data_IF_801649098804
#
_entry.id   IF_801649098804
#
_cell.length_a   1.000
_cell.length_b   1.000
_cell.length_c   1.000
_cell.angle_alpha   90.00
_cell.angle_beta   90.00
_cell.angle_gamma   90.00
#
_symmetry.space_group_name_H-M   'P 1'
#
loop_
_entity.id
_entity.type
_entity.pdbx_description
1 polymer ?
#
# COMPACT_ATOMS: atom_id res chain seq x y z
N UNK A 1 17.93 -11.54 -6.12
CA UNK A 1 16.47 -10.33 -6.31
C UNK A 1 16.85 -9.91 -5.19
N UNK A 2 16.83 -8.14 -5.49
CA UNK A 2 16.71 -7.25 -4.64
C UNK A 2 16.05 -5.81 -5.23
N UNK A 3 15.59 -5.26 -3.94
CA UNK A 3 14.72 -3.55 -3.94
C UNK A 3 15.73 -3.03 -4.86
N UNK A 4 14.97 -2.45 -5.98
CA UNK A 4 16.09 -1.19 -6.59
C UNK A 4 16.58 -0.35 -5.54
N UNK A 5 17.49 0.41 -6.13
CA UNK A 5 17.97 1.35 -5.73
C UNK A 5 17.64 2.59 -5.70
N UNK A 6 16.68 3.01 -6.51
CA UNK A 6 15.74 4.07 -6.70
C UNK A 6 15.16 4.10 -5.73
N UNK A 7 14.18 2.46 -5.55
CA UNK A 7 13.31 2.74 -4.55
C UNK A 7 13.21 2.89 -3.23
N UNK A 8 15.03 2.15 -2.88
CA UNK A 8 15.08 1.92 -1.42
C UNK A 8 15.33 3.64 -1.18
N UNK A 9 16.55 4.14 -2.04
CA UNK A 9 16.71 5.66 -1.73
C UNK A 9 15.66 6.37 -1.62
N UNK A 10 14.27 6.13 -2.44
CA UNK A 10 13.41 7.11 -1.85
C UNK A 10 12.26 6.94 -0.80
N UNK A 11 12.42 5.51 -0.19
CA UNK A 11 11.94 5.00 0.85
C UNK A 11 12.99 5.42 1.81
N UNK A 12 14.05 5.70 2.49
CA UNK A 12 15.13 6.10 3.04
C UNK A 12 14.76 7.49 3.14
N UNK A 13 14.77 8.12 2.03
CA UNK A 13 14.38 9.76 2.17
C UNK A 13 12.87 9.90 2.91
N UNK A 14 12.29 9.64 2.57
CA UNK A 14 10.42 9.64 3.24
C UNK A 14 11.00 9.24 4.78
N UNK A 15 11.61 8.33 5.09
CA UNK A 15 11.97 8.02 6.19
C UNK A 15 12.84 9.07 7.02
N UNK A 16 13.62 9.45 6.24
CA UNK A 16 14.52 10.48 7.12
C UNK A 16 13.80 11.73 7.08
N UNK A 17 12.66 12.07 6.46
CA UNK A 17 11.95 13.30 6.23
C UNK A 17 10.42 13.34 6.72
N UNK A 18 10.70 12.34 7.75
CA UNK A 18 9.83 12.03 8.48
C UNK A 18 7.68 12.79 8.02
N UNK A 19 7.61 11.80 6.07
CA UNK A 19 6.81 12.45 5.46
C UNK A 19 5.70 11.28 5.76
N UNK A 20 5.57 10.56 6.91
CA UNK A 20 4.24 9.67 7.16
C UNK A 20 4.54 9.38 8.83
N UNK A 21 3.46 9.14 9.31
CA UNK A 21 3.37 8.23 11.21
C UNK A 21 4.50 7.21 10.64
N UNK A 22 5.77 6.83 11.35
CA UNK A 22 6.49 5.89 11.27
C UNK A 22 5.90 4.63 12.14
N UNK A 23 5.24 5.47 13.35
CA UNK A 23 4.70 4.46 14.10
C UNK A 23 4.20 3.39 13.84
N UNK A 24 2.76 4.63 13.04
CA UNK A 24 1.46 3.39 12.67
C UNK A 24 0.78 3.25 11.39
N UNK A 25 1.67 4.15 10.43
CA UNK A 25 1.43 3.60 8.79
C UNK A 25 3.09 2.91 8.20
N UNK A 26 2.77 2.19 7.13
CA UNK A 26 3.88 1.60 6.58
C UNK A 26 4.55 2.49 5.53
N UNK A 27 6.09 2.34 5.55
CA UNK A 27 6.40 2.84 4.26
C UNK A 27 5.91 2.33 2.87
N UNK A 28 5.20 3.39 2.14
CA UNK A 28 4.67 3.07 0.52
C UNK A 28 5.72 2.38 -0.15
N UNK A 29 6.72 2.62 -0.52
CA UNK A 29 7.19 2.43 -1.72
C UNK A 29 8.03 0.68 -1.13
N UNK A 30 8.91 0.83 0.24
CA UNK A 30 8.98 -1.05 0.54
C UNK A 30 8.08 -1.74 0.83
N UNK A 31 6.87 -1.07 0.97
CA UNK A 31 5.59 -1.88 1.31
C UNK A 31 5.08 -3.01 0.21
N UNK A 32 4.98 -1.84 -1.09
CA UNK A 32 4.41 -2.17 -2.79
C UNK A 32 5.85 -2.97 -3.35
N UNK A 33 7.15 -2.58 -2.70
CA UNK A 33 8.32 -3.35 -3.69
C UNK A 33 8.23 -4.70 -2.92
N UNK A 34 8.04 -5.02 -1.64
CA UNK A 34 8.48 -6.23 -1.31
C UNK A 34 6.92 -7.46 -1.22
N UNK A 35 5.85 -6.58 -1.39
CA UNK A 35 4.01 -7.48 -1.85
C UNK A 35 4.44 -7.69 -3.58
N UNK A 36 5.03 -6.91 -3.75
CA UNK A 36 5.55 -7.41 -5.16
C UNK A 36 6.17 -8.71 -5.64
N UNK A 37 7.33 -8.62 -4.57
CA UNK A 37 7.87 -9.63 -4.81
C UNK A 37 7.41 -10.74 -4.44
N UNK A 38 6.73 -11.18 -2.79
CA UNK A 38 6.15 -12.02 -2.79
C UNK A 38 4.76 -12.95 -3.55
N UNK A 39 4.23 -11.43 -4.04
CA UNK A 39 3.42 -11.67 -5.35
C UNK A 39 3.61 -12.71 -6.25
N UNK A 40 4.90 -12.53 -6.72
CA UNK A 40 5.17 -12.97 -7.83
C UNK A 40 5.39 -14.66 -7.56
N UNK A 41 5.84 -14.85 -6.06
CA UNK A 41 5.94 -15.95 -5.74
C UNK A 41 4.08 -16.86 -5.91
N UNK A 42 3.31 -16.15 -5.31
CA UNK A 42 2.74 -16.73 -5.71
C UNK A 42 1.99 -16.83 -7.16
N UNK A 43 1.71 -15.94 -7.74
CA UNK A 43 1.76 -16.01 -9.38
C UNK A 43 2.06 -16.97 -10.19
N UNK A 44 3.64 -17.35 -9.91
CA UNK A 44 4.03 -18.49 -10.64
C UNK A 44 3.92 -20.09 -10.03
N UNK A 45 3.07 -19.96 -8.93
CA UNK A 45 2.50 -21.28 -8.41
C UNK A 45 1.07 -21.46 -9.00
N UNK A 46 0.16 -20.66 -8.74
CA UNK A 46 -0.88 -20.53 -9.48
C UNK A 46 -1.36 -20.23 -10.91
N UNK A 47 -0.95 -20.86 -12.14
CA UNK A 47 -1.04 -21.00 -13.37
C UNK A 47 -2.44 -20.87 -14.37
N UNK A 48 -3.04 -19.50 -14.15
CA UNK A 48 -4.54 -19.34 -14.76
C UNK A 48 -5.64 -19.79 -14.65
N UNK A 49 -5.71 -21.24 -13.67
CA UNK A 49 -6.71 -22.22 -14.01
C UNK A 49 -7.84 -20.66 -13.06
N UNK A 50 -9.34 -21.51 -13.51
CA UNK A 50 -10.33 -20.68 -12.51
C UNK A 50 -10.53 -21.03 -11.42
N UNK A 51 -9.85 -22.65 -10.51
CA UNK A 51 -10.40 -23.33 -9.87
C UNK A 51 -9.53 -22.55 -8.29
N UNK A 52 -8.85 -21.82 -8.51
CA UNK A 52 -8.20 -21.41 -7.13
C UNK A 52 -8.05 -20.04 -7.21
N UNK A 53 -8.51 -19.69 -7.57
CA UNK A 53 -8.66 -17.80 -7.78
C UNK A 53 -9.19 -17.18 -6.30
N UNK A 54 -9.80 -17.87 -5.69
CA UNK A 54 -10.16 -17.59 -4.37
C UNK A 54 -8.66 -17.55 -3.19
N UNK A 55 -8.55 -18.62 -3.49
CA UNK A 55 -7.48 -19.65 -2.63
C UNK A 55 -6.03 -18.59 -2.71
N UNK A 56 -6.05 -18.51 -3.94
CA UNK A 56 -4.67 -17.26 -4.66
C UNK A 56 -4.75 -15.97 -3.78
N UNK A 57 -6.20 -15.65 -4.17
CA UNK A 57 -6.42 -13.88 -3.46
C UNK A 57 -6.01 -14.10 -1.80
N UNK A 58 -6.28 -15.23 -1.02
CA UNK A 58 -6.16 -15.60 0.16
C UNK A 58 -4.25 -15.38 0.11
N UNK A 59 -4.08 -16.40 -0.53
CA UNK A 59 -2.25 -16.45 -0.51
C UNK A 59 -1.69 -14.83 -0.41
N UNK A 60 -2.22 -13.97 -1.82
CA UNK A 60 -1.60 -12.58 -2.02
C UNK A 60 -1.98 -11.58 -0.88
N UNK A 61 -3.64 -11.68 -0.04
CA UNK A 61 -3.56 -11.35 1.03
C UNK A 61 -2.72 -11.41 2.59
N UNK A 62 -2.11 -12.77 2.33
CA UNK A 62 -1.01 -13.27 3.41
C UNK A 62 -0.04 -12.56 3.06
N UNK A 63 0.68 -12.32 1.73
CA UNK A 63 1.81 -11.91 1.54
C UNK A 63 1.76 -10.02 1.81
N UNK A 64 0.54 -9.30 2.14
CA UNK A 64 0.95 -8.11 1.73
C UNK A 64 0.50 -7.96 3.22
N UNK A 65 -0.28 -8.86 4.23
CA UNK A 65 0.04 -8.29 5.58
C UNK A 65 1.73 -8.90 5.93
N UNK A 66 1.92 -10.30 5.88
CA UNK A 66 3.31 -10.11 6.24
C UNK A 66 4.28 -8.67 5.57
N UNK A 67 4.29 -8.31 4.41
CA UNK A 67 5.03 -7.79 3.56
C UNK A 67 4.83 -6.25 4.89
N UNK A 68 4.18 -5.76 5.11
CA UNK A 68 3.22 -4.72 6.17
C UNK A 68 3.97 -4.56 7.43
N UNK A 69 4.22 -5.86 8.20
CA UNK A 69 5.19 -6.03 9.11
C UNK A 69 6.56 -5.99 8.79
N UNK A 70 7.00 -6.86 8.43
CA UNK A 70 8.17 -6.76 7.86
C UNK A 70 8.58 -4.87 7.12
N UNK A 71 8.10 -4.47 6.75
CA UNK A 71 8.30 -2.81 6.30
C UNK A 71 8.55 -2.23 7.83
N UNK A 72 7.31 -2.76 8.22
CA UNK A 72 7.06 -1.86 9.85
C UNK A 72 8.45 -1.87 10.62
N UNK A 73 8.76 -3.18 10.40
CA UNK A 73 9.91 -3.51 12.16
C UNK A 73 11.36 -2.62 11.08
N UNK A 74 11.04 -3.20 9.90
CA UNK A 74 12.26 -2.50 9.23
C UNK A 74 12.63 -1.14 9.16
N UNK A 75 10.97 -0.15 9.30
CA UNK A 75 11.43 1.67 8.97
C UNK A 75 11.62 2.15 10.47
N UNK A 76 11.34 1.11 11.63
CA UNK A 76 11.53 1.48 12.42
C UNK A 76 12.85 1.08 13.45
N UNK A 77 13.41 0.08 12.95
CA UNK A 77 14.83 0.00 13.13
C UNK A 77 15.66 1.14 12.47
N UNK A 78 15.47 1.40 11.52
CA UNK A 78 16.11 2.32 10.74
C UNK A 78 15.86 4.11 11.28
N UNK A 79 14.66 4.17 11.60
CA UNK A 79 14.22 5.59 12.80
C UNK A 79 15.27 5.49 14.09
N UNK A 80 15.08 4.58 14.68
CA UNK A 80 15.88 4.66 16.04
C UNK A 80 17.35 5.01 16.00
N UNK A 81 17.98 4.47 14.51
CA UNK A 81 19.34 5.50 14.24
C UNK A 81 19.58 7.44 13.61
N UNK A 82 18.12 7.79 13.60
CA UNK A 82 18.15 8.91 13.17
C UNK A 82 18.53 10.05 14.24
N UNK A 83 18.55 9.42 15.53
CA UNK A 83 19.34 11.01 17.02
C UNK A 83 20.72 10.14 16.73
N UNK A 84 21.21 11.16 17.23
CA UNK A 84 22.86 10.83 17.62
C UNK A 84 22.96 10.81 19.61
N UNK A 85 23.57 10.41 19.98
CA UNK A 85 23.92 10.77 21.57
C UNK A 85 23.95 11.92 22.22
N UNK A 86 23.05 13.27 21.48
CA UNK A 86 22.70 13.89 22.33
C UNK A 86 21.28 14.50 21.72
N UNK A 87 20.82 13.46 21.15
CA UNK A 87 19.36 13.98 20.76
C UNK A 87 19.27 14.80 19.45
N UNK A 88 20.25 15.14 18.83
CA UNK A 88 20.39 15.94 17.47
C UNK A 88 19.78 15.17 15.93
N UNK A 89 19.22 15.44 15.20
CA UNK A 89 19.14 14.99 13.58
C UNK A 89 20.54 14.54 13.35
N UNK A 90 20.45 13.50 12.95
CA UNK A 90 21.83 13.33 12.38
C UNK A 90 21.73 13.57 11.19
N UNK A 91 23.16 13.99 10.53
CA UNK A 91 23.40 14.59 8.72
C UNK A 91 22.51 12.90 7.53
N UNK A 92 21.80 13.42 6.90
CA UNK A 92 21.64 12.58 5.90
C UNK A 92 22.53 11.38 5.54
N UNK A 93 23.80 11.90 4.87
CA UNK A 93 24.99 11.04 4.69
C UNK A 93 25.27 10.42 5.58
N UNK A 94 25.29 10.69 6.96
CA UNK A 94 25.51 9.90 8.17
C UNK A 94 24.37 8.80 8.24
N UNK A 95 23.25 9.02 8.55
CA UNK A 95 22.04 8.36 9.05
C UNK A 95 22.27 7.04 7.59
N UNK A 96 22.30 7.61 6.71
CA UNK A 96 22.08 6.51 5.50
C UNK A 96 23.37 5.71 6.08
N UNK A 97 24.63 6.00 6.15
CA UNK A 97 25.53 5.00 6.16
C UNK A 97 25.00 4.18 7.31
N UNK A 98 24.46 4.48 8.52
CA UNK A 98 24.43 3.85 10.20
C UNK A 98 23.14 3.12 9.48
N UNK A 99 22.12 3.07 8.56
CA UNK A 99 21.04 2.27 8.16
C UNK A 99 21.11 1.18 6.79
N UNK A 100 22.50 1.52 6.16
CA UNK A 100 22.73 0.66 4.89
C UNK A 100 22.74 -0.74 5.43
N UNK A 101 23.43 -1.20 6.38
CA UNK A 101 23.48 -2.74 6.72
C UNK A 101 21.96 -3.01 6.90
N UNK A 102 20.70 -2.60 7.93
CA UNK A 102 19.60 -2.52 7.75
C UNK A 102 18.94 -2.74 6.42
N UNK A 103 19.13 -2.01 5.85
CA UNK A 103 18.41 -2.58 4.40
C UNK A 103 19.18 -3.43 3.85
N UNK A 104 19.84 -3.46 3.60
CA UNK A 104 20.91 -4.68 2.97
C UNK A 104 21.02 -5.90 3.12
N UNK A 105 20.46 -6.21 4.82
CA UNK A 105 20.14 -7.48 4.96
C UNK A 105 18.62 -7.75 4.84
N UNK A 106 17.83 -6.86 5.13
CA UNK A 106 16.55 -7.37 5.10
C UNK A 106 15.88 -6.35 3.78
N UNK A 107 16.69 -6.18 2.61
CA UNK A 107 16.13 -6.05 1.18
C UNK A 107 17.05 -6.67 0.21
N UNK A 108 17.75 -7.44 1.13
CA UNK A 108 18.68 -8.24 0.15
C UNK A 108 18.86 -9.51 0.68
N UNK A 109 19.61 -10.03 1.51
CA UNK A 109 20.10 -11.48 1.50
C UNK A 109 19.03 -12.33 2.51
N UNK A 110 18.50 -11.52 3.43
CA UNK A 110 16.80 -12.30 4.14
C UNK A 110 15.87 -12.12 2.59
N UNK A 111 15.96 -11.20 2.19
CA UNK A 111 14.65 -11.20 1.32
C UNK A 111 14.71 -12.41 0.37
N UNK A 112 15.56 -12.48 0.31
CA UNK A 112 16.14 -13.81 -1.03
C UNK A 112 15.88 -14.90 -0.36
N UNK A 113 16.45 -15.02 0.72
CA UNK A 113 16.05 -16.20 1.51
C UNK A 113 14.66 -16.78 1.64
N UNK A 114 13.95 -15.59 1.88
CA UNK A 114 12.16 -15.58 2.57
C UNK A 114 11.42 -15.62 1.17
N UNK A 115 12.23 -15.21 -0.01
CA UNK A 115 11.29 -15.20 -1.50
C UNK A 115 11.61 -16.86 -1.85
N UNK A 116 13.04 -17.65 -1.70
CA UNK A 116 13.33 -18.46 -2.22
C UNK A 116 12.04 -19.77 -1.22
N UNK A 117 11.73 -19.21 0.03
CA UNK A 117 10.95 -20.00 0.32
C UNK A 117 9.55 -19.89 0.41
N UNK A 118 9.08 -18.83 0.06
CA UNK A 118 7.87 -18.48 -0.71
C UNK A 118 7.13 -18.83 -1.82
N UNK A 119 8.25 -19.21 -2.57
CA UNK A 119 8.08 -20.04 -3.62
C UNK A 119 8.03 -21.41 -3.54
N UNK A 120 8.63 -21.97 -3.19
CA UNK A 120 8.35 -23.46 -2.08
C UNK A 120 6.95 -23.50 -1.63
N UNK A 121 6.76 -22.90 -0.75
CA UNK A 121 5.66 -22.43 0.17
C UNK A 121 4.23 -22.18 -0.67
N UNK A 122 4.13 -21.18 -1.84
CA UNK A 122 3.33 -21.40 -2.85
C UNK A 122 2.93 -22.48 -3.56
N UNK A 123 4.14 -23.23 -3.93
CA UNK A 123 3.90 -24.52 -5.08
C UNK A 123 3.10 -25.54 -3.70
N UNK A 124 3.52 -25.39 -3.19
CA UNK A 124 3.21 -26.52 -2.04
C UNK A 124 1.47 -26.40 -1.34
N UNK A 125 1.09 -25.17 -1.11
CA UNK A 125 -0.03 -24.59 -0.94
C UNK A 125 -0.53 -24.46 -2.39
N UNK A 126 -0.72 -24.57 -3.61
CA UNK A 126 -1.03 -24.85 -4.92
C UNK A 126 -1.24 -26.10 -4.33
N UNK A 127 -0.37 -27.41 -4.45
CA UNK A 127 -0.33 -28.94 -4.69
C UNK A 127 -1.08 -29.29 -3.38
N UNK A 128 -1.44 -28.82 -2.52
CA UNK A 128 -2.55 -29.01 -1.82
C UNK A 128 -3.53 -28.76 -1.78
N UNK A 129 -4.30 -27.87 -2.48
CA UNK A 129 -5.64 -27.65 -3.20
C UNK A 129 -5.92 -28.67 -4.01
N UNK A 130 -4.83 -29.10 -4.77
CA UNK A 130 -5.21 -30.77 -5.74
C UNK A 130 -5.24 -31.38 -5.07
N UNK A 131 -4.63 -32.10 -4.18
CA UNK A 131 -4.94 -33.49 -3.19
C UNK A 131 -6.05 -33.23 -2.29
N UNK A 132 -6.67 -32.08 -1.75
CA UNK A 132 -8.20 -31.93 -1.23
C UNK A 132 -9.06 -32.53 -2.77
N UNK A 133 -9.01 -32.27 -3.54
CA UNK A 133 -9.94 -32.64 -4.56
C UNK A 133 -9.87 -33.66 -5.25
N UNK A 134 -8.60 -34.50 -5.40
CA UNK A 134 -8.28 -36.14 -5.48
C UNK A 134 -8.45 -37.29 -4.95
N UNK A 135 -8.34 -36.80 -3.20
CA UNK A 135 -8.51 -37.07 -2.34
C UNK A 135 -9.74 -38.80 -2.11
N UNK A 136 -10.65 -38.46 -3.28
CA UNK A 136 -11.61 -39.47 -3.11
C UNK A 136 -11.10 -40.36 -3.88
N UNK A 137 -10.33 -40.40 -4.70
CA UNK A 137 -9.12 -41.09 -5.49
C UNK A 137 -7.96 -41.59 -4.81
N UNK A 138 -7.46 -40.49 -4.28
CA UNK A 138 -5.70 -40.67 -4.09
C UNK A 138 -6.16 -40.22 -2.24
N UNK A 139 -6.99 -40.84 -1.65
CA UNK A 139 -6.89 -40.32 -0.39
C UNK A 139 -5.51 -40.29 0.53
N UNK A 140 -4.27 -40.72 0.55
CA UNK A 140 -3.18 -40.33 1.36
C UNK A 140 -2.11 -39.84 0.64
N UNK A 141 -1.21 -38.74 1.64
CA UNK A 141 0.41 -37.95 1.01
C UNK A 141 1.21 -38.83 1.10
N UNK A 142 2.26 -39.51 0.38
CA UNK A 142 3.04 -40.00 1.00
C UNK A 142 4.69 -38.45 0.82
N UNK A 143 5.39 -38.69 2.03
CA UNK A 143 6.24 -37.58 2.33
C UNK A 143 7.54 -37.91 1.21
N UNK A 144 8.15 -37.22 0.46
CA UNK A 144 8.73 -37.25 -1.03
C UNK A 144 10.53 -36.84 -0.10
N UNK A 145 11.51 -37.80 -0.47
CA UNK A 145 12.70 -37.00 -0.25
C UNK A 145 12.52 -35.67 -0.81
N UNK A 146 13.66 -34.88 -0.05
CA UNK A 146 14.35 -33.57 -0.32
C UNK A 146 15.60 -33.44 -1.61
N UNK A 147 14.90 -32.60 -2.90
CA UNK A 147 15.89 -32.24 -4.08
C UNK A 147 16.99 -31.64 -3.66
N UNK A 148 17.30 -31.27 -2.35
CA UNK A 148 18.51 -30.62 -1.84
C UNK A 148 19.70 -31.52 -2.37
N UNK A 149 20.95 -31.15 -2.67
CA UNK A 149 22.12 -31.73 -2.86
C UNK A 149 22.82 -31.53 -1.24
N UNK A 150 22.17 -30.88 -0.22
CA UNK A 150 22.31 -31.04 1.22
C UNK A 150 21.37 -31.44 2.08
N UNK A 151 20.55 -32.11 2.04
CA UNK A 151 19.36 -32.42 2.77
C UNK A 151 19.96 -32.40 4.07
N UNK A 152 18.84 -31.66 5.34
CA UNK A 152 18.94 -31.36 6.44
C UNK A 152 18.47 -32.76 6.96
N UNK A 153 19.30 -33.57 8.03
CA UNK A 153 18.42 -34.73 8.91
C UNK A 153 17.34 -34.68 9.54
N UNK A 154 17.08 -33.87 9.92
CA UNK A 154 15.95 -33.21 10.52
C UNK A 154 14.43 -34.00 9.75
N UNK A 155 14.44 -33.79 8.51
CA UNK A 155 13.63 -34.04 7.93
C UNK A 155 13.55 -36.05 7.04
N UNK A 156 14.72 -36.63 7.29
CA UNK A 156 14.75 -37.77 6.77
C UNK A 156 13.87 -39.25 7.10
N UNK A 157 13.87 -38.97 8.47
CA UNK A 157 12.82 -40.10 8.90
C UNK A 157 11.55 -39.94 8.95
N UNK A 158 10.91 -38.85 8.19
CA UNK A 158 9.11 -38.25 7.61
C UNK A 158 9.41 -39.06 6.17
N UNK A 159 10.96 -39.39 5.46
CA UNK A 159 10.30 -39.81 4.09
C UNK A 159 10.09 -41.07 3.65
N UNK A 160 8.65 -41.12 3.25
CA UNK A 160 8.03 -42.64 2.96
C UNK A 160 6.67 -42.66 3.77
N UNK A 161 6.55 -41.73 4.73
CA UNK A 161 5.48 -41.49 5.85
C UNK A 161 4.48 -41.23 4.46
N UNK A 162 3.50 -41.87 4.70
CA UNK A 162 2.10 -42.33 3.75
C UNK A 162 1.28 -42.03 5.37
N UNK A 163 0.13 -40.73 5.02
CA UNK A 163 -1.08 -40.63 5.67
C UNK A 163 -2.23 -39.97 4.85
N UNK A 164 -3.31 -39.90 5.78
CA UNK A 164 -4.61 -39.27 4.89
C UNK A 164 -3.98 -37.89 4.86
N UNK A 165 -5.05 -37.26 3.91
CA UNK A 165 -4.66 -35.84 3.21
C UNK A 165 -4.77 -34.93 4.27
N UNK A 166 -5.97 -35.88 5.61
CA UNK A 166 -6.88 -34.76 6.57
C UNK A 166 -5.98 -35.16 8.09
N UNK A 167 -5.18 -35.93 7.27
CA UNK A 167 -4.35 -36.41 9.12
C UNK A 167 -3.63 -35.12 9.83
N UNK A 168 -3.66 -35.24 10.88
CA UNK A 168 -3.02 -34.26 11.95
C UNK A 168 -1.75 -33.80 12.02
N UNK A 169 -0.91 -35.04 11.42
CA UNK A 169 0.55 -34.94 11.07
C UNK A 169 1.20 -33.63 10.06
N UNK A 170 -0.36 -33.49 9.42
CA UNK A 170 0.49 -32.29 8.05
C UNK A 170 0.46 -31.05 8.32
N UNK A 171 -0.57 -30.86 9.92
CA UNK A 171 -0.71 -29.38 10.57
C UNK A 171 0.99 -29.21 11.85
N UNK A 172 1.22 -30.30 12.12
CA UNK A 172 2.44 -30.40 12.95
C UNK A 172 3.75 -30.82 12.44
N UNK A 173 3.81 -31.43 11.42
CA UNK A 173 5.04 -31.57 10.48
C UNK A 173 4.96 -31.87 9.25
N UNK A 174 5.36 -30.88 8.12
CA UNK A 174 5.56 -31.07 6.88
C UNK A 174 6.76 -30.74 5.56
N UNK A 175 6.49 -30.88 4.72
CA UNK A 175 7.54 -30.28 3.83
C UNK A 175 6.92 -28.84 3.83
N UNK A 176 7.87 -27.87 3.96
CA UNK A 176 8.08 -26.73 3.99
C UNK A 176 7.62 -25.70 5.30
N UNK A 177 8.32 -26.51 6.36
CA UNK A 177 8.30 -26.21 7.66
C UNK A 177 9.56 -25.39 8.38
N UNK A 178 10.53 -26.10 7.34
CA UNK A 178 11.96 -25.30 7.24
C UNK A 178 12.12 -24.39 6.42
N UNK A 179 13.18 -23.05 6.71
CA UNK A 179 13.51 -22.56 5.42
C UNK A 179 14.13 -22.87 4.19
N UNK A 180 13.81 -22.80 3.89
CA UNK A 180 13.89 -23.02 1.81
C UNK A 180 14.10 -25.05 1.81
N UNK A 181 12.98 -25.23 2.82
CA UNK A 181 12.65 -27.13 2.79
C UNK A 181 12.43 -27.42 1.12
N UNK A 182 13.13 -28.39 0.41
CA UNK A 182 12.96 -29.05 -0.86
C UNK A 182 11.99 -29.94 -0.87
N UNK A 183 11.83 -30.47 0.22
CA UNK A 183 11.02 -31.88 0.92
C UNK A 183 9.62 -31.59 -0.10
N UNK A 184 8.91 -32.43 -0.42
CA UNK A 184 7.59 -32.27 -1.29
C UNK A 184 6.26 -33.93 -0.89
N UNK A 185 5.57 -33.32 -1.20
CA UNK A 185 4.11 -34.78 -0.43
C UNK A 185 3.95 -34.96 -2.17
N UNK A 186 3.59 -35.89 -2.35
CA UNK A 186 2.40 -36.79 -3.67
C UNK A 186 1.45 -37.62 -3.24
N UNK A 187 0.25 -37.10 -3.95
CA UNK A 187 -1.09 -38.25 -3.94
C UNK A 187 -0.40 -39.46 -3.93
N UNK A 188 -1.65 -40.34 -3.61
CA UNK A 188 -0.98 -41.53 -3.47
C UNK A 188 -2.64 -42.29 -2.90
N UNK A 189 -2.58 -43.70 -3.33
CA UNK A 189 -3.52 -44.61 -3.04
C UNK A 189 -2.78 -45.74 -1.64
N UNK A 190 -1.71 -45.62 -1.81
CA UNK A 190 -0.38 -46.47 -0.95
C UNK A 190 -1.43 -46.78 0.65
N UNK A 191 -1.13 -47.88 1.08
CA UNK A 191 -1.62 -47.84 2.23
C UNK A 191 -0.67 -47.04 3.14
N UNK A 192 -1.44 -46.50 4.52
CA UNK A 192 -0.47 -45.75 5.78
C UNK A 192 0.45 -45.76 6.02
N UNK A 193 1.29 -45.41 6.76
CA UNK A 193 2.30 -46.09 7.76
C UNK A 193 2.04 -45.52 8.76
N UNK A 194 2.81 -46.27 9.94
CA UNK A 194 3.69 -45.74 10.97
C UNK A 194 4.39 -43.85 10.94
N UNK A 195 3.20 -43.05 11.91
CA UNK A 195 4.41 -42.17 11.87
C UNK A 195 5.57 -42.05 12.84
N UNK A 196 6.84 -41.26 12.72
CA UNK A 196 7.80 -41.17 13.65
C UNK A 196 7.23 -40.50 15.10
N UNK A 197 8.05 -41.07 15.97
CA UNK A 197 8.08 -40.32 17.69
C UNK A 197 8.36 -38.67 16.74
N UNK A 198 7.53 -37.45 17.69
CA UNK A 198 8.28 -36.81 17.51
C UNK A 198 9.27 -36.00 18.36
N UNK A 199 10.52 -35.77 17.56
CA UNK A 199 11.58 -34.93 18.18
C UNK A 199 11.79 -33.45 18.54
N UNK A 200 11.94 -33.14 19.44
CA UNK A 200 12.47 -31.36 19.56
C UNK A 200 13.19 -30.62 18.05
N UNK A 201 14.09 -31.70 17.50
CA UNK A 201 15.03 -31.29 16.66
C UNK A 201 13.99 -30.78 15.21
N UNK A 202 12.86 -31.67 14.93
CA UNK A 202 11.92 -31.22 13.72
C UNK A 202 10.77 -30.54 13.90
N UNK A 203 10.95 -29.81 15.31
CA UNK A 203 9.62 -28.70 15.42
C UNK A 203 9.80 -27.90 14.18
N UNK A 204 8.63 -27.47 13.49
CA UNK A 204 8.34 -25.96 12.42
C UNK A 204 9.34 -25.00 13.18
N UNK A 205 10.25 -24.60 12.15
CA UNK A 205 10.40 -23.17 12.75
C UNK A 205 9.83 -22.26 12.46
N UNK A 206 9.73 -21.12 13.33
CA UNK A 206 9.11 -20.00 13.80
C UNK A 206 8.79 -19.29 12.70
N UNK A 207 7.64 -18.72 11.99
CA UNK A 207 7.02 -17.89 10.75
C UNK A 207 6.68 -19.17 9.99
N UNK A 208 6.99 -20.82 10.00
CA UNK A 208 6.44 -21.48 9.21
C UNK A 208 5.58 -22.61 9.68
N UNK A 209 5.41 -22.44 10.77
CA UNK A 209 4.48 -23.50 11.08
C UNK A 209 3.06 -24.06 10.80
N UNK A 210 2.29 -23.03 10.53
CA UNK A 210 0.98 -23.48 9.58
C UNK A 210 1.07 -23.85 7.90
N UNK A 211 0.22 -24.58 8.33
CA UNK A 211 0.23 -25.50 6.90
C UNK A 211 -0.13 -24.60 5.62
N UNK A 212 0.64 -23.69 4.49
CA UNK A 212 0.24 -22.52 3.71
C UNK A 212 -0.98 -23.17 2.91
N UNK A 213 -0.89 -24.78 2.53
CA UNK A 213 -2.46 -25.01 2.16
C UNK A 213 -3.81 -24.65 2.89
N UNK A 214 -3.77 -25.06 4.00
CA UNK A 214 -4.62 -25.06 4.74
C UNK A 214 -5.43 -23.85 5.21
N UNK A 215 -4.15 -23.02 5.31
CA UNK A 215 -4.22 -21.71 6.47
C UNK A 215 -4.55 -20.75 5.52
N UNK A 216 -3.91 -20.64 3.68
CA UNK A 216 -4.20 -20.01 2.91
C UNK A 216 -3.01 -18.69 3.26
N UNK A 217 -1.76 -19.19 4.01
CA UNK A 217 -0.91 -17.93 4.71
C UNK A 217 0.65 -18.48 4.32
N UNK A 218 1.42 -17.93 3.41
CA UNK A 218 2.47 -18.19 2.94
C UNK A 218 3.90 -17.94 3.96
N UNK A 219 3.50 -17.32 5.31
CA UNK A 219 4.05 -17.29 6.26
C UNK A 219 3.56 -17.68 7.81
N UNK A 220 3.81 -17.90 8.86
CA UNK A 220 2.80 -18.21 10.17
C UNK A 220 3.37 -16.71 10.84
N UNK A 221 2.40 -16.20 11.66
CA UNK A 221 2.28 -15.10 12.62
C UNK A 221 2.61 -14.67 13.43
N UNK A 222 3.42 -15.98 14.05
CA UNK A 222 4.98 -16.26 14.64
C UNK A 222 6.08 -15.90 14.52
N UNK A 223 6.26 -15.44 13.40
CA UNK A 223 7.65 -14.86 12.63
C UNK A 223 7.62 -13.76 13.28
N UNK A 224 8.99 -13.69 13.66
CA UNK A 224 9.46 -12.29 14.63
C UNK A 224 9.30 -10.96 14.14
N UNK A 225 8.85 -10.96 12.66
CA UNK A 225 8.36 -9.61 12.60
C UNK A 225 6.69 -9.18 12.93
N UNK A 226 6.14 -10.33 13.30
CA UNK A 226 4.82 -9.88 13.97
C UNK A 226 5.03 -9.51 15.15
N UNK A 227 3.82 -9.21 16.01
CA UNK A 227 4.09 -8.64 17.42
C UNK A 227 3.93 -10.26 18.33
N UNK A 228 3.88 -10.15 19.41
CA UNK A 228 3.60 -10.96 20.32
C UNK A 228 2.46 -11.47 20.95
N UNK A 229 1.63 -9.82 20.57
CA UNK A 229 0.45 -10.12 21.18
C UNK A 229 -0.53 -9.14 20.61
N UNK A 230 -1.91 -8.83 20.30
CA UNK A 230 -2.30 -7.49 19.59
C UNK A 230 -2.21 -6.56 20.85
N UNK A 231 -1.67 -6.60 21.73
CA UNK A 231 -1.33 -5.21 22.78
C UNK A 231 0.14 -4.65 22.45
N UNK A 232 1.09 -5.60 21.98
CA UNK A 232 2.05 -5.58 21.44
C UNK A 232 1.77 -4.68 20.11
N UNK A 233 1.16 -4.36 19.09
CA UNK A 233 0.94 -4.35 17.80
C UNK A 233 0.39 -2.42 17.88
N UNK A 234 1.76 -2.11 16.71
CA UNK A 234 1.72 -0.56 17.10
C UNK A 234 0.19 -0.11 15.76
N UNK A 235 -0.47 -1.34 15.06
CA UNK A 235 -1.69 -1.32 14.52
C UNK A 235 -2.88 -1.15 15.44
N UNK A 236 -2.87 -1.94 16.05
CA UNK A 236 -4.00 -2.08 17.56
C UNK A 236 -4.37 -0.91 17.87
N UNK A 237 -5.65 -0.11 17.08
CA UNK A 237 -6.65 0.99 17.90
C UNK A 237 -7.78 0.95 17.96
N UNK A 238 -8.07 -0.03 19.17
CA UNK A 238 -9.67 0.02 19.71
C UNK A 238 -9.99 1.17 19.59
N UNK A 239 -11.46 1.57 18.96
CA UNK A 239 -12.06 2.66 19.36
C UNK A 239 -12.50 2.98 20.95
N UNK A 240 -12.79 3.86 21.67
CA UNK A 240 -12.77 4.10 22.80
C UNK A 240 -14.03 3.09 23.80
N UNK A 241 -14.91 2.52 23.26
CA UNK A 241 -16.04 1.51 23.90
C UNK A 241 -15.39 0.29 23.77
N UNK A 242 -14.63 -0.36 22.76
CA UNK A 242 -13.90 -1.64 22.57
C UNK A 242 -12.64 -1.38 23.58
N UNK A 243 -11.85 -0.33 23.78
CA UNK A 243 -11.20 -0.18 24.87
C UNK A 243 -11.63 -1.00 25.60
N UNK A 244 -12.67 -0.58 26.18
CA UNK A 244 -13.54 -0.75 27.77
C UNK A 244 -13.94 -2.20 27.57
N UNK A 245 -14.41 -2.73 27.03
CA UNK A 245 -14.79 -4.36 26.11
C UNK A 245 -13.10 -5.03 26.67
N UNK A 246 -12.56 -4.85 25.70
CA UNK A 246 -10.98 -5.55 25.36
C UNK A 246 -9.99 -5.54 26.45
N UNK A 247 -10.08 -4.78 27.68
CA UNK A 247 -9.71 -4.89 28.74
C UNK A 247 -9.92 -6.16 29.74
N UNK A 248 -10.77 -6.71 29.11
CA UNK A 248 -11.80 -7.71 30.08
C UNK A 248 -11.86 -9.29 28.91
N UNK A 249 -11.69 -8.79 27.97
CA UNK A 249 -11.77 -10.22 26.51
C UNK A 249 -10.26 -10.14 25.73
N UNK A 250 -9.15 -10.97 26.49
CA UNK A 250 -7.57 -11.33 25.81
C UNK A 250 -8.37 -11.58 24.01
N UNK A 251 -8.01 -10.71 23.18
CA UNK A 251 -8.20 -10.69 22.01
C UNK A 251 -6.95 -12.21 21.73
N UNK A 252 -7.39 -13.23 20.83
CA UNK A 252 -6.35 -13.75 20.27
C UNK A 252 -5.62 -13.29 18.86
N UNK A 253 -4.62 -13.69 19.04
CA UNK A 253 -3.52 -12.91 17.95
C UNK A 253 -4.05 -14.12 16.70
N UNK A 254 -4.54 -12.86 15.67
CA UNK A 254 -4.94 -13.66 14.07
C UNK A 254 -4.41 -12.02 12.98
N UNK A 255 -2.81 -12.37 13.21
CA UNK A 255 -2.56 -11.18 12.05
C UNK A 255 -3.57 -11.07 10.73
N UNK A 256 -3.63 -12.25 10.35
CA UNK A 256 -3.94 -12.59 8.48
C UNK A 256 -5.82 -11.68 8.76
N UNK A 257 -6.54 -11.94 9.86
CA UNK A 257 -7.84 -11.38 10.11
C UNK A 257 -7.86 -10.19 10.51
N UNK A 258 -6.69 -9.92 10.69
CA UNK A 258 -6.92 -8.43 11.69
C UNK A 258 -7.35 -6.86 10.87
N UNK A 259 -8.59 -6.11 11.06
CA UNK A 259 -9.02 -5.24 10.49
C UNK A 259 -8.27 -3.49 11.05
N UNK A 260 -7.38 -4.45 11.59
CA UNK A 260 -6.36 -2.98 11.94
C UNK A 260 -4.99 -2.88 11.31
N UNK A 261 -5.01 -4.15 10.83
CA UNK A 261 -3.65 -4.23 9.28
C UNK A 261 -4.39 -3.48 7.91
N UNK A 262 -5.37 -4.60 7.96
CA UNK A 262 -6.25 -4.18 6.67
C UNK A 262 -6.53 -3.19 6.39
N UNK A 263 -7.08 -2.23 7.04
CA UNK A 263 -7.18 -0.88 7.11
C UNK A 263 -5.84 -0.15 7.13
N UNK A 264 -4.75 -0.28 7.76
CA UNK A 264 -3.55 0.12 6.99
C UNK A 264 -2.94 0.07 5.38
N UNK A 265 -3.19 -1.30 5.41
CA UNK A 265 -2.89 -1.63 3.91
C UNK A 265 -3.64 -1.17 3.12
N UNK A 266 -5.18 -0.97 3.28
CA UNK A 266 -6.05 -0.38 2.66
C UNK A 266 -5.92 1.11 2.31
N UNK A 267 -5.06 1.51 3.37
CA UNK A 267 -4.63 3.11 3.11
C UNK A 267 -3.68 3.34 2.37
N UNK A 268 -3.31 2.25 1.95
CA UNK A 268 -1.93 2.78 0.86
C UNK A 268 -2.28 1.81 -0.38
N UNK A 269 -3.33 2.77 -0.87
CA UNK A 269 -3.49 2.38 -2.01
C UNK A 269 -2.30 2.20 -3.48
N UNK A 270 -2.87 1.43 -4.44
CA UNK A 270 -1.87 0.37 -5.53
C UNK A 270 -1.26 1.97 -6.27
N UNK A 271 -1.83 3.31 -5.93
CA UNK A 271 -1.79 4.40 -6.55
C UNK A 271 -0.98 5.34 -5.91
N UNK A 272 -0.62 4.97 -4.33
CA UNK A 272 0.50 6.24 -3.75
C UNK A 272 -0.70 7.47 -2.62
N UNK A 273 -2.00 6.62 -2.80
CA UNK A 273 -3.44 7.74 -2.30
C UNK A 273 -3.67 7.26 -1.24
N UNK A 274 -3.36 7.69 0.27
CA UNK A 274 -3.90 7.64 1.25
C UNK A 274 -5.86 7.59 1.54
N UNK A 275 -6.54 7.50 1.97
CA UNK A 275 -7.94 7.55 2.60
C UNK A 275 -7.77 8.35 3.46
N UNK A 276 -8.12 9.90 3.65
CA UNK A 276 -7.77 10.69 4.70
C UNK A 276 -9.26 10.43 4.95
N UNK A 277 -10.13 10.86 4.48
CA UNK A 277 -11.70 10.69 5.43
C UNK A 277 -12.80 9.94 4.13
N UNK A 278 -13.81 9.49 4.83
CA UNK A 278 -14.75 9.15 4.15
C UNK A 278 -16.22 9.82 4.72
N UNK A 279 -17.15 10.37 4.05
CA UNK A 279 -18.38 10.98 4.38
C UNK A 279 -19.31 10.22 4.67
N UNK A 280 -20.39 10.33 5.35
CA UNK A 280 -21.40 9.52 5.43
C UNK A 280 -22.66 9.34 4.13
N UNK A 281 -22.38 10.73 3.42
CA UNK A 281 -23.08 10.52 2.12
C UNK A 281 -22.14 9.94 0.83
N UNK A 282 -21.11 9.20 1.31
CA UNK A 282 -20.32 8.68 -0.11
C UNK A 282 -19.36 8.97 -0.46
N UNK A 283 -19.43 10.80 -0.23
CA UNK A 283 -17.79 11.32 -0.13
C UNK A 283 -16.42 11.10 0.29
N UNK A 284 -15.14 10.85 -0.37
CA UNK A 284 -13.98 10.55 -0.02
C UNK A 284 -13.26 11.57 -0.23
N UNK A 285 -11.94 11.72 0.71
CA UNK A 285 -11.18 12.64 0.60
C UNK A 285 -9.37 11.51 0.50
N UNK A 286 -9.13 11.52 -0.91
CA UNK A 286 -7.52 10.93 -0.56
C UNK A 286 -6.32 11.79 -0.78
N UNK A 287 -5.48 11.64 -0.33
CA UNK A 287 -3.91 12.21 -0.48
C UNK A 287 -2.99 11.55 -0.87
N UNK A 288 -2.32 11.85 -1.86
CA UNK A 288 -1.12 11.16 -2.36
C UNK A 288 0.39 11.17 -0.88
N UNK A 289 0.69 9.84 -0.82
CA UNK A 289 1.83 9.91 0.08
C UNK A 289 2.42 11.43 0.05
N UNK A 290 3.60 11.33 -1.49
CA UNK A 290 4.38 12.40 -2.36
C UNK A 290 3.50 14.00 -2.80
N UNK A 291 2.14 14.04 -1.82
CA UNK A 291 1.79 15.40 -1.91
C UNK A 291 2.56 16.59 -1.43
N UNK A 292 2.86 17.79 -1.80
CA UNK A 292 3.46 18.52 -0.90
C UNK A 292 2.72 19.52 -0.32
N UNK A 293 2.90 18.89 1.10
CA UNK A 293 1.92 19.51 1.97
C UNK A 293 3.26 20.77 2.65
N UNK A 294 3.92 21.06 2.14
CA UNK A 294 4.61 22.33 2.84
C UNK A 294 4.29 23.63 2.04
N UNK A 295 3.79 23.70 0.86
CA UNK A 295 3.59 24.73 0.15
C UNK A 295 2.64 25.94 0.85
N UNK A 296 2.77 27.17 0.16
CA UNK A 296 1.49 27.95 1.42
C UNK A 296 0.06 27.88 0.54
N UNK A 297 -0.13 26.80 -0.31
CA UNK A 297 -1.52 26.80 -1.04
C UNK A 297 -1.83 25.57 -0.54
N UNK A 298 -1.25 24.67 -0.18
CA UNK A 298 -1.42 23.39 0.84
C UNK A 298 -3.08 23.46 1.36
N UNK A 299 -3.06 24.32 2.32
CA UNK A 299 -3.65 24.30 3.55
C UNK A 299 -5.06 24.37 2.98
N UNK A 300 -4.98 25.61 1.34
CA UNK A 300 -6.43 26.08 0.43
C UNK A 300 -6.86 24.79 -0.05
N UNK A 301 -5.93 24.58 -0.70
CA UNK A 301 -6.50 22.82 -1.38
C UNK A 301 -7.26 21.99 -0.70
N UNK A 302 -6.51 21.38 0.55
CA UNK A 302 -6.94 20.55 1.45
C UNK A 302 -8.16 21.42 1.99
N UNK A 303 -8.67 22.44 1.97
CA UNK A 303 -9.45 22.92 2.31
C UNK A 303 -10.96 22.70 1.19
N UNK A 304 -10.53 23.25 0.45
CA UNK A 304 -11.20 23.27 -0.83
C UNK A 304 -11.70 21.19 -1.40
N UNK A 305 -10.72 20.69 -1.14
CA UNK A 305 -11.01 19.32 -1.19
C UNK A 305 -12.21 18.75 -0.48
N UNK A 306 -11.85 18.99 0.96
CA UNK A 306 -12.76 18.69 2.34
C UNK A 306 -13.91 19.31 1.54
N UNK A 307 -14.07 20.47 1.13
CA UNK A 307 -15.76 20.98 1.16
C UNK A 307 -16.50 19.96 -0.19
N UNK A 308 -15.97 19.68 -0.99
CA UNK A 308 -16.74 18.61 -2.43
C UNK A 308 -16.37 17.68 -2.07
N UNK A 309 -15.43 16.86 -1.19
CA UNK A 309 -15.93 15.69 -0.49
C UNK A 309 -17.00 15.49 0.83
N UNK A 310 -17.21 16.46 1.30
CA UNK A 310 -18.64 16.82 1.94
C UNK A 310 -20.19 16.89 1.06
N UNK A 311 -19.86 17.17 -0.44
CA UNK A 311 -20.55 17.55 -1.29
C UNK A 311 -20.98 15.51 -1.86
N UNK A 312 -20.60 14.82 -1.27
CA UNK A 312 -20.16 13.39 -1.92
C UNK A 312 -19.29 12.75 -3.02
N UNK A 313 -18.34 14.15 -3.06
CA UNK A 313 -17.79 13.70 -4.41
C UNK A 313 -16.75 12.90 -3.85
N UNK A 314 -16.09 11.96 -4.53
CA UNK A 314 -14.33 11.27 -4.41
C UNK A 314 -13.14 12.51 -4.99
N UNK A 315 -12.61 13.01 -4.24
CA UNK A 315 -11.58 14.03 -4.36
C UNK A 315 -9.85 13.53 -3.96
N UNK A 316 -9.37 13.67 -4.90
CA UNK A 316 -7.59 13.19 -4.68
C UNK A 316 -6.94 13.61 -5.00
N UNK A 317 -5.94 14.76 -3.86
CA UNK A 317 -5.03 15.67 -3.88
C UNK A 317 -3.99 14.49 -4.64
N UNK A 318 -3.20 15.64 -5.19
CA UNK A 318 -2.24 14.72 -6.60
C UNK A 318 -0.78 15.31 -5.95
N UNK A 319 0.61 14.31 -6.53
CA UNK A 319 1.83 14.69 -6.17
C UNK A 319 2.22 15.53 -7.35
N UNK A 320 3.42 15.82 -7.58
CA UNK A 320 4.45 16.32 -8.08
C UNK A 320 5.48 15.20 -8.96
N UNK A 321 4.96 14.94 -10.11
CA UNK A 321 5.54 13.68 -10.75
C UNK A 321 6.26 14.54 -11.54
N UNK A 322 7.14 13.02 -12.24
CA UNK A 322 8.50 13.52 -13.73
C UNK A 322 7.57 12.41 -14.23
N UNK A 323 7.16 13.31 -15.46
CA UNK A 323 6.38 12.73 -16.96
C UNK A 323 6.34 11.52 -16.99
N UNK A 324 7.94 10.81 -16.87
CA UNK A 324 8.37 9.80 -17.78
C UNK A 324 8.30 8.71 -16.83
N UNK A 325 7.32 8.79 -15.17
CA UNK A 325 8.01 7.90 -13.86
C UNK A 325 6.60 6.78 -14.65
N UNK A 326 6.83 5.72 -13.84
CA UNK A 326 5.44 4.69 -13.93
C UNK A 326 4.11 5.22 -13.18
N UNK A 327 3.93 5.90 -11.97
CA UNK A 327 3.44 6.30 -11.29
C UNK A 327 2.86 7.70 -12.19
N UNK A 328 3.54 8.65 -13.07
CA UNK A 328 2.96 9.14 -13.66
C UNK A 328 1.60 8.67 -14.38
N UNK A 329 1.84 7.77 -15.39
CA UNK A 329 1.12 6.90 -15.90
C UNK A 329 -0.01 6.42 -15.57
N UNK A 330 -0.06 6.06 -14.33
CA UNK A 330 -0.69 5.94 -13.39
C UNK A 330 -1.70 6.76 -12.90
N UNK A 331 -1.02 7.97 -12.42
CA UNK A 331 -2.09 9.01 -11.95
C UNK A 331 -2.41 9.95 -12.68
N UNK A 332 -1.78 10.68 -13.72
CA UNK A 332 -2.48 11.24 -14.84
C UNK A 332 -2.23 10.55 -16.38
N UNK A 333 -2.63 9.47 -16.40
CA UNK A 333 -2.54 8.59 -17.84
C UNK A 333 -3.69 9.56 -18.70
N UNK A 334 -4.44 9.51 -18.05
CA UNK A 334 -6.03 10.44 -18.83
C UNK A 334 -5.69 11.68 -19.42
N UNK A 335 -4.40 12.30 -19.40
CA UNK A 335 -3.77 13.58 -19.40
C UNK A 335 -3.02 13.32 -20.60
N UNK A 336 -2.45 12.01 -21.14
CA UNK A 336 -1.54 11.00 -22.13
C UNK A 336 -2.58 11.52 -23.42
N UNK A 337 -1.23 12.31 -24.21
CA UNK A 337 -2.15 12.61 -25.70
C UNK A 337 -3.24 14.00 -25.31
N UNK A 338 -3.24 14.16 -24.86
CA UNK A 338 -3.95 15.59 -24.59
C UNK A 338 -2.82 16.92 -24.03
N UNK A 339 -3.45 18.19 -24.37
CA UNK A 339 -2.47 19.21 -24.00
C UNK A 339 -1.80 19.40 -22.99
N UNK A 340 -2.72 18.87 -21.87
CA UNK A 340 -1.81 18.68 -20.41
C UNK A 340 -0.89 17.34 -20.10
N UNK A 341 -0.84 16.76 -21.45
CA UNK A 341 0.72 15.74 -21.24
C UNK A 341 1.57 16.45 -20.25
N UNK A 342 2.09 15.86 -19.58
CA UNK A 342 3.45 15.89 -18.73
C UNK A 342 3.10 17.27 -17.80
N UNK A 343 1.50 17.81 -17.41
CA UNK A 343 1.11 18.13 -16.80
C UNK A 343 0.88 17.67 -15.22
N UNK A 344 1.01 18.00 -14.00
CA UNK A 344 0.82 17.43 -12.37
C UNK A 344 -0.33 19.08 -12.19
N UNK A 345 -1.65 18.74 -12.76
CA UNK A 345 -2.58 19.49 -11.58
C UNK A 345 -2.82 19.44 -10.19
N UNK A 346 -3.14 20.16 -8.92
CA UNK A 346 -3.15 19.57 -7.86
C UNK A 346 -4.08 18.86 -7.27
N UNK A 347 -5.02 18.36 -7.75
CA UNK A 347 -6.44 17.69 -7.35
C UNK A 347 -6.98 17.22 -8.36
N UNK A 348 -8.00 16.04 -8.02
CA UNK A 348 -8.91 15.72 -8.93
C UNK A 348 -10.47 15.49 -8.06
N UNK A 349 -11.71 15.55 -8.49
CA UNK A 349 -12.54 15.71 -8.24
C UNK A 349 -13.51 14.93 -9.08
N UNK A 350 -14.20 13.37 -8.57
CA UNK A 350 -14.68 12.46 -9.51
C UNK A 350 -14.10 12.48 -11.10
N UNK A 351 -12.40 11.68 -10.55
CA UNK A 351 -11.53 11.63 -11.57
C UNK A 351 -11.00 12.78 -12.28
N UNK A 352 -11.84 13.84 -12.46
CA UNK A 352 -11.65 15.03 -13.23
C UNK A 352 -10.54 16.45 -12.67
N UNK A 353 -9.39 16.28 -13.56
CA UNK A 353 -8.22 17.55 -12.67
C UNK A 353 -8.72 18.75 -12.68
N UNK A 354 -7.79 19.38 -11.58
CA UNK A 354 -8.28 20.84 -11.26
C UNK A 354 -6.88 21.67 -11.21
N UNK A 355 -6.74 22.28 -11.52
CA UNK A 355 -5.59 23.40 -11.19
C UNK A 355 -6.22 24.83 -10.06
N UNK A 356 -5.22 24.36 -8.92
CA UNK A 356 -5.65 25.81 -8.05
C UNK A 356 -4.41 27.05 -8.02
N UNK A 357 -5.84 28.24 -8.34
CA UNK A 357 -4.56 29.46 -8.39
C UNK A 357 -5.21 30.49 -7.44
N UNK A 358 -3.86 31.16 -6.89
CA UNK A 358 -4.36 32.69 -5.39
C UNK A 358 -3.75 33.95 -6.31
N UNK A 359 -4.27 34.94 -5.58
CA UNK A 359 -3.90 36.38 -5.94
C UNK A 359 -2.62 36.81 -4.94
N UNK A 360 -2.18 37.93 -5.40
CA UNK A 360 -1.12 38.42 -4.53
C UNK A 360 -1.67 39.65 -5.12
N UNK A 361 -1.65 40.55 -3.44
CA UNK A 361 -1.89 41.82 -3.47
C UNK A 361 -0.62 42.59 -3.86
N UNK A 362 -0.96 43.83 -4.28
CA UNK A 362 -2.26 44.38 -4.65
C UNK A 362 -2.60 43.88 -6.08
N UNK A 363 -3.75 43.78 -6.30
CA UNK A 363 -4.43 43.38 -7.49
C UNK A 363 -4.37 44.64 -8.60
N UNK A 364 -3.60 43.92 -9.44
CA UNK A 364 -3.61 44.54 -10.86
C UNK A 364 -4.33 43.54 -11.81
N UNK A 365 -4.77 44.38 -13.56
CA UNK A 365 -4.91 43.38 -14.63
C UNK A 365 -4.22 42.50 -14.94
N UNK A 366 -2.84 43.09 -14.81
CA UNK A 366 -1.95 41.87 -15.72
C UNK A 366 -1.49 40.97 -14.73
N UNK A 367 -1.75 41.09 -13.14
CA UNK A 367 -1.31 39.90 -12.12
C UNK A 367 -2.15 38.65 -11.86
N UNK A 368 -3.76 39.16 -12.54
CA UNK A 368 -4.92 38.45 -12.56
C UNK A 368 -4.76 38.03 -13.97
N UNK A 369 -4.40 38.42 -14.98
CA UNK A 369 -4.75 37.47 -16.40
C UNK A 369 -3.30 36.66 -16.13
N UNK A 370 -1.91 36.75 -15.89
CA UNK A 370 -0.95 35.99 -15.98
C UNK A 370 -1.21 34.85 -15.25
N UNK A 371 -1.61 35.03 -13.86
CA UNK A 371 -2.65 33.70 -12.65
C UNK A 371 -3.26 32.81 -13.72
N UNK A 372 -4.43 33.37 -14.58
CA UNK A 372 -5.16 32.67 -14.92
C UNK A 372 -4.63 31.91 -16.27
N UNK A 373 -3.76 32.34 -16.89
CA UNK A 373 -3.07 32.12 -17.49
C UNK A 373 -1.81 30.54 -17.28
N UNK A 374 -1.30 31.55 -16.51
CA UNK A 374 -0.43 29.81 -15.60
C UNK A 374 -1.75 28.87 -15.18
N UNK A 375 -2.70 28.75 -14.47
CA UNK A 375 -3.49 27.78 -14.18
C UNK A 375 -3.98 26.92 -15.86
N UNK A 376 -4.33 27.63 -16.54
CA UNK A 376 -4.52 27.24 -17.54
C UNK A 376 -4.03 26.33 -18.75
N UNK A 377 -2.00 26.29 -18.29
CA UNK A 377 -1.54 25.73 -18.87
C UNK A 377 -1.23 24.19 -17.93
N UNK A 378 -2.05 24.08 -16.75
CA UNK A 378 -2.09 23.22 -15.90
C UNK A 378 -3.28 22.47 -16.11
N UNK A 379 -4.55 22.55 -16.17
CA UNK A 379 -5.48 22.16 -16.50
C UNK A 379 -7.22 23.18 -16.92
N UNK A 380 -8.12 22.72 -17.89
CA UNK A 380 -9.03 23.52 -18.46
C UNK A 380 -10.14 24.09 -17.24
N UNK A 381 -9.71 23.39 -16.04
CA UNK A 381 -10.59 23.80 -14.88
C UNK A 381 -9.91 24.11 -13.91
N UNK A 382 -10.12 25.15 -12.81
CA UNK A 382 -9.32 26.33 -12.22
C UNK A 382 -10.26 26.44 -10.69
N UNK A 383 -9.54 26.63 -9.93
CA UNK A 383 -10.35 27.07 -8.61
C UNK A 383 -9.04 27.76 -8.26
N UNK A 384 -10.18 29.43 -8.18
CA UNK A 384 -9.35 30.60 -7.86
C UNK A 384 -9.67 30.93 -6.38
N UNK A 385 -8.54 30.82 -5.64
CA UNK A 385 -8.21 31.52 -4.31
C UNK A 385 -8.78 32.94 -4.40
N UNK A 386 -9.92 33.48 -4.45
CA UNK A 386 -10.38 35.04 -3.71
C UNK A 386 -10.07 35.78 -2.88
N UNK A 387 -9.76 35.29 -1.71
CA UNK A 387 -9.49 35.35 -0.19
C UNK A 387 -9.05 36.91 0.12
N UNK A 388 -8.12 37.38 -1.03
CA UNK A 388 -7.61 38.25 -1.17
C UNK A 388 -8.03 39.75 -1.97
N UNK A 389 -9.04 39.47 -2.31
CA UNK A 389 -10.30 40.57 -2.50
C UNK A 389 -10.39 41.20 -4.13
N UNK A 390 -10.44 40.43 -5.06
CA UNK A 390 -10.13 40.64 -6.58
C UNK A 390 -11.83 40.53 -6.86
N UNK A 391 -12.86 41.92 -8.05
CA UNK A 391 -13.95 42.19 -7.59
C UNK A 391 -14.18 40.44 -9.27
N UNK A 392 -15.66 40.16 -9.19
CA UNK A 392 -15.79 39.39 -9.83
C UNK A 392 -16.29 39.48 -10.99
N UNK A 393 -16.49 40.67 -11.35
CA UNK A 393 -16.66 42.06 -12.52
C UNK A 393 -15.33 41.63 -13.02
N UNK A 394 -14.09 41.74 -12.64
CA UNK A 394 -12.76 41.85 -13.11
C UNK A 394 -12.70 40.51 -13.37
N UNK A 395 -12.65 39.27 -12.69
CA UNK A 395 -12.46 37.70 -13.00
C UNK A 395 -13.20 37.48 -14.45
N UNK A 396 -14.51 37.90 -14.31
CA UNK A 396 -15.50 37.36 -15.62
C UNK A 396 -14.93 37.75 -16.43
N UNK A 397 -14.46 39.45 -16.67
CA UNK A 397 -13.94 39.87 -18.06
C UNK A 397 -12.92 39.46 -18.26
N UNK A 398 -12.02 39.05 -17.53
CA UNK A 398 -10.25 38.19 -17.67
C UNK A 398 -10.64 36.44 -18.42
N UNK A 399 -11.88 36.23 -18.00
CA UNK A 399 -12.25 34.47 -18.42
C UNK A 399 -13.47 34.97 -19.79
N UNK A 400 -13.98 35.83 -20.06
CA UNK A 400 -14.85 36.02 -21.36
C UNK A 400 -13.34 36.61 -22.54
N UNK A 401 -12.23 37.29 -22.13
CA UNK A 401 -11.12 37.27 -22.83
C UNK A 401 -10.16 36.03 -23.39
N UNK A 402 -10.64 35.13 -22.97
CA UNK A 402 -9.57 34.01 -23.22
C UNK A 402 -10.83 32.64 -23.62
N UNK A 403 -11.95 32.70 -23.55
CA UNK A 403 -12.69 31.23 -23.98
C UNK A 403 -12.74 30.79 -25.19
N UNK A 404 -12.43 32.09 -25.91
CA UNK A 404 -12.46 32.11 -27.65
C UNK A 404 -11.18 31.97 -27.82
N UNK A 405 -9.81 32.20 -26.75
CA UNK A 405 -8.52 31.78 -27.36
C UNK A 405 -8.02 30.65 -27.85
N UNK A 406 -7.39 30.00 -28.54
CA UNK A 406 -6.66 28.87 -29.29
C UNK A 406 -5.58 28.69 -27.93
N UNK A 407 -6.03 27.26 -27.47
CA UNK A 407 -4.94 26.89 -26.47
C UNK A 407 -5.21 27.17 -24.93
N UNK A 408 -6.42 28.51 -24.54
CA UNK A 408 -6.93 28.66 -23.61
C UNK A 408 -8.28 28.48 -22.83
N UNK A 409 -9.31 27.26 -23.83
CA UNK A 409 -9.97 26.63 -23.45
C UNK A 409 -10.65 26.91 -21.97
N UNK A 410 -11.23 27.31 -21.46
CA UNK A 410 -11.81 27.06 -19.85
C UNK A 410 -13.31 26.49 -19.80
N UNK A 411 -13.11 24.92 -19.16
CA UNK A 411 -13.82 24.21 -18.97
C UNK A 411 -15.03 24.29 -18.33
N UNK A 412 -14.40 25.04 -16.62
CA UNK A 412 -14.81 25.47 -15.19
C UNK A 412 -14.11 26.06 -14.52
N UNK A 413 -14.61 27.37 -13.63
CA UNK A 413 -13.91 27.83 -13.07
C UNK A 413 -14.59 27.62 -11.76
N UNK A 414 -14.29 27.29 -10.33
CA UNK A 414 -14.71 27.78 -9.19
C UNK A 414 -14.30 28.89 -8.27
N UNK A 415 -15.03 29.68 -7.74
CA UNK A 415 -14.09 30.51 -6.76
C UNK A 415 -14.18 29.90 -4.84
N UNK A 416 -13.00 30.13 -4.34
CA UNK A 416 -12.51 29.71 -2.96
C UNK A 416 -12.32 31.20 -2.60
N UNK A 417 -13.55 31.63 -1.17
CA UNK A 417 -13.59 32.77 -1.11
C UNK A 417 -14.31 32.66 0.60
N UNK A 418 -13.63 32.74 1.53
CA UNK A 418 -14.13 33.06 3.06
C UNK A 418 -14.49 31.60 3.65
N UNK A 419 -13.92 30.60 2.93
CA UNK A 419 -14.06 28.90 3.18
C UNK A 419 -15.39 28.28 2.86
N UNK A 420 -15.42 29.40 2.05
CA UNK A 420 -16.64 28.52 0.82
C UNK A 420 -16.04 27.92 -1.04
N UNK A 421 -16.62 27.26 -1.24
CA UNK A 421 -16.32 27.24 -2.62
C UNK A 421 -17.40 27.46 -3.53
N UNK A 422 -17.46 28.03 -4.71
CA UNK A 422 -18.79 28.46 -5.37
C UNK A 422 -18.27 27.90 -6.98
N UNK A 423 -19.74 27.38 -7.58
CA UNK A 423 -19.48 27.45 -9.09
C UNK A 423 -19.43 28.86 -9.35
N UNK A 424 -18.67 29.20 -10.38
CA UNK A 424 -18.69 30.81 -11.17
C UNK A 424 -18.62 30.51 -12.65
N UNK A 425 -17.86 29.75 -13.44
CA UNK A 425 -18.22 29.63 -14.63
C UNK A 425 -18.43 27.93 -15.00
N UNK A 426 -18.64 27.30 -15.67
CA UNK A 426 -19.24 26.27 -16.67
C UNK A 426 -19.39 25.89 -18.05
N UNK A 427 -19.31 25.39 -18.97
CA UNK A 427 -19.66 25.34 -20.65
C UNK A 427 -20.55 26.54 -20.62
N UNK A 428 -19.74 27.42 -20.75
CA UNK A 428 -20.22 28.68 -21.11
C UNK A 428 -20.85 29.49 -20.50
N UNK A 429 -21.60 29.26 -19.47
CA UNK A 429 -22.39 29.76 -18.47
C UNK A 429 -21.93 30.52 -17.30
N UNK A 430 -22.48 32.01 -17.01
CA UNK A 430 -21.89 32.22 -15.56
C UNK A 430 -22.51 32.19 -14.68
N UNK A 431 -22.10 31.29 -13.40
CA UNK A 431 -23.21 31.33 -11.89
C UNK A 431 -23.10 32.56 -11.13
N UNK A 432 -24.32 33.08 -10.82
CA UNK A 432 -24.35 34.35 -9.91
C UNK A 432 -24.23 33.64 -8.74
N UNK A 433 -23.34 34.52 -7.46
CA UNK A 433 -23.45 34.48 -6.12
C UNK A 433 -24.49 34.22 -5.84
N UNK A 434 -25.21 33.36 -5.40
CA UNK A 434 -26.86 32.76 -4.57
C UNK A 434 -26.32 33.50 -2.90
N UNK A 435 -25.20 33.85 -2.58
CA UNK A 435 -25.45 34.63 -1.18
C UNK A 435 -25.83 35.88 -1.02
N UNK A 436 -26.64 36.00 -0.16
CA UNK A 436 -27.62 37.67 -0.63
C UNK A 436 -26.68 38.60 0.61
N UNK A 437 -27.69 39.20 0.35
CA UNK A 437 -26.96 41.10 0.85
C UNK A 437 -26.95 40.78 2.24
#
# INVERSE_FOLDING_TARGET
MEISESVLRKALENIYKKKFNVDTDIEPHLFEALRDVFNKATDGAFAASDHDRDFQQQLRHSNDVFSAFKVHRMQNDMVARLMDSNGNLKPFKQWLKDVLPIASHQCGAWLKTEYDTAVLRAHQAADWQQFQRESDVLPNLKWMPSTSLHPGEDHRHYWGVIRPVNDKLWNEHRPGDRWNCKCSLSSTDEPITPVPDNDEVSQPQAGLTGNPGMTGETFSDDHPYFPKSCQDCDFYRPDLKNRLKNLFTNRVKDCYSCPYIDKCIDRLGADGFKLERKYPNGGTLYIHSDADKDKNDYKAILTIARIFAKEGKTVRITPRLHHKSEEYRSIYGSLIGTRYERKCPDFQVDGVFYEYEGFIKPWNKKKVGRMLSHGLDQSSRIIIDNTKGCSERFIRKQIMARIHLPKQAIDEVWIYEKGNVRLFYKDGTFYKNNGGN
#
